data_IF_415415712535
#
_entry.id   IF_415415712535
#
_cell.length_a   1.000
_cell.length_b   1.000
_cell.length_c   1.000
_cell.angle_alpha   90.00
_cell.angle_beta   90.00
_cell.angle_gamma   90.00
#
_symmetry.space_group_name_H-M   'P 1'
#
loop_
_entity.id
_entity.type
_entity.pdbx_description
1 polymer ?
#
# COMPACT_ATOMS: atom_id res chain seq x y z
N UNK A 1 22.66 -76.61 -24.05
CA UNK A 1 22.79 -75.33 -24.84
C UNK A 1 22.35 -74.95 -24.77
N UNK A 2 20.37 -75.14 -24.82
CA UNK A 2 19.43 -74.62 -25.38
C UNK A 2 19.08 -73.04 -24.29
N UNK A 3 18.91 -73.74 -22.82
CA UNK A 3 18.90 -72.77 -22.03
C UNK A 3 19.43 -71.50 -21.55
N UNK A 4 21.47 -71.65 -21.95
CA UNK A 4 22.46 -70.55 -22.58
C UNK A 4 21.70 -69.52 -23.28
N UNK A 5 21.25 -69.96 -24.51
CA UNK A 5 20.55 -69.21 -25.68
C UNK A 5 19.19 -68.40 -24.94
N UNK A 6 18.30 -68.66 -24.66
CA UNK A 6 17.24 -68.52 -23.62
C UNK A 6 17.52 -66.93 -22.50
N UNK A 7 18.60 -67.36 -21.89
CA UNK A 7 18.67 -66.18 -21.09
C UNK A 7 19.69 -65.28 -21.20
N UNK A 8 20.48 -65.03 -22.30
CA UNK A 8 21.15 -64.02 -23.23
C UNK A 8 19.78 -63.09 -23.87
N UNK A 9 18.92 -63.63 -24.27
CA UNK A 9 17.97 -62.95 -24.92
C UNK A 9 17.15 -62.20 -23.65
N UNK A 10 16.71 -62.64 -22.83
CA UNK A 10 16.09 -62.27 -21.79
C UNK A 10 17.05 -60.90 -20.93
N UNK A 11 18.15 -61.44 -20.74
CA UNK A 11 18.98 -60.62 -20.24
C UNK A 11 18.96 -58.73 -21.53
N UNK A 12 19.48 -59.15 -22.26
CA UNK A 12 19.15 -58.12 -23.62
C UNK A 12 17.76 -57.29 -23.27
N UNK A 13 17.00 -58.02 -23.30
CA UNK A 13 15.67 -57.54 -23.35
C UNK A 13 15.08 -56.05 -21.93
N UNK A 14 15.95 -57.19 -21.09
CA UNK A 14 15.83 -56.59 -19.55
C UNK A 14 16.42 -54.72 -19.81
N UNK A 15 18.31 -55.28 -19.89
CA UNK A 15 18.79 -54.48 -20.22
C UNK A 15 18.04 -53.16 -21.11
N UNK A 16 18.10 -53.79 -22.68
CA UNK A 16 16.70 -52.50 -23.22
C UNK A 16 15.83 -51.55 -22.52
N UNK A 17 15.14 -52.37 -21.79
CA UNK A 17 13.94 -51.82 -20.82
C UNK A 17 14.64 -50.66 -20.14
N UNK A 18 15.65 -51.19 -19.28
CA UNK A 18 16.19 -50.60 -17.95
C UNK A 18 16.98 -49.03 -19.08
N UNK A 19 17.55 -48.95 -19.81
CA UNK A 19 18.03 -47.93 -21.01
C UNK A 19 17.11 -47.26 -21.32
N UNK A 20 15.31 -47.75 -22.03
CA UNK A 20 14.84 -46.71 -22.28
C UNK A 20 13.72 -46.57 -20.71
N UNK A 21 14.03 -46.58 -19.61
CA UNK A 21 13.22 -46.08 -18.92
C UNK A 21 14.28 -44.99 -18.15
N UNK A 22 15.92 -45.09 -18.09
CA UNK A 22 16.64 -44.22 -17.63
C UNK A 22 16.37 -42.76 -19.01
N UNK A 23 16.50 -43.41 -20.28
CA UNK A 23 16.29 -42.29 -21.37
C UNK A 23 15.21 -41.45 -20.95
N UNK A 24 13.94 -42.57 -20.76
CA UNK A 24 12.51 -41.14 -20.55
C UNK A 24 12.77 -40.78 -18.85
N UNK A 25 13.34 -41.30 -18.18
CA UNK A 25 13.71 -40.17 -17.02
C UNK A 25 14.25 -38.74 -17.13
N UNK A 26 15.82 -38.96 -17.80
CA UNK A 26 16.47 -38.02 -17.57
C UNK A 26 15.67 -36.77 -18.94
N UNK A 27 15.10 -37.22 -19.99
CA UNK A 27 14.45 -36.27 -20.68
C UNK A 27 13.27 -35.72 -20.17
N UNK A 28 12.71 -36.59 -19.07
CA UNK A 28 11.55 -35.85 -18.42
C UNK A 28 12.37 -34.76 -17.47
N UNK A 29 13.33 -35.39 -16.78
CA UNK A 29 13.84 -34.23 -15.74
C UNK A 29 14.28 -33.10 -16.76
N UNK A 30 15.34 -33.21 -17.58
CA UNK A 30 15.47 -32.19 -18.14
C UNK A 30 14.18 -30.82 -18.80
N UNK A 31 13.32 -32.04 -19.37
CA UNK A 31 12.03 -30.68 -19.69
C UNK A 31 11.50 -30.09 -18.72
N UNK A 32 11.29 -30.57 -16.91
CA UNK A 32 11.02 -30.05 -16.25
C UNK A 32 12.16 -29.32 -15.54
N UNK A 33 13.51 -29.09 -15.68
CA UNK A 33 14.36 -28.18 -15.09
C UNK A 33 13.95 -27.27 -16.24
N UNK A 34 13.88 -26.90 -17.63
CA UNK A 34 13.75 -26.07 -18.34
C UNK A 34 13.17 -25.42 -18.39
N UNK A 35 11.14 -26.20 -17.57
CA UNK A 35 10.52 -25.61 -17.68
C UNK A 35 10.50 -24.37 -16.21
N UNK A 36 10.71 -25.07 -15.39
CA UNK A 36 11.08 -24.81 -13.82
C UNK A 36 11.67 -23.38 -13.86
N UNK A 37 12.78 -23.25 -14.54
CA UNK A 37 13.83 -21.90 -15.03
C UNK A 37 13.20 -20.69 -15.50
N UNK A 38 12.28 -21.45 -16.93
CA UNK A 38 11.48 -20.02 -17.09
C UNK A 38 10.66 -19.65 -15.94
N UNK A 39 9.72 -20.31 -15.32
CA UNK A 39 8.59 -19.97 -14.64
C UNK A 39 9.48 -19.52 -13.42
N UNK A 40 10.76 -19.89 -13.01
CA UNK A 40 11.24 -18.73 -12.34
C UNK A 40 11.56 -16.78 -12.81
N UNK A 41 12.24 -17.28 -14.15
CA UNK A 41 12.24 -16.12 -14.47
C UNK A 41 11.05 -15.31 -14.92
N UNK A 42 10.17 -15.69 -15.05
CA UNK A 42 9.05 -15.16 -15.35
C UNK A 42 8.54 -14.43 -14.11
N UNK A 43 8.66 -15.37 -12.96
CA UNK A 43 7.93 -14.86 -11.45
C UNK A 43 8.69 -13.66 -11.12
N UNK A 44 10.08 -13.79 -11.39
CA UNK A 44 10.90 -12.50 -10.67
C UNK A 44 11.05 -11.52 -11.27
N UNK A 45 10.33 -11.33 -12.80
CA UNK A 45 10.09 -10.50 -13.50
C UNK A 45 8.51 -10.00 -13.30
N UNK A 46 7.64 -10.99 -13.01
CA UNK A 46 6.22 -10.00 -12.27
C UNK A 46 6.59 -9.59 -10.70
N UNK A 47 7.49 -10.15 -10.23
CA UNK A 47 8.02 -9.57 -8.51
C UNK A 47 8.63 -8.13 -9.26
N UNK A 48 9.60 -7.74 -10.10
CA UNK A 48 9.73 -6.51 -10.36
C UNK A 48 8.63 -5.64 -10.77
N UNK A 49 8.25 -5.80 -12.01
CA UNK A 49 7.55 -4.81 -12.12
C UNK A 49 6.68 -4.64 -10.96
N UNK A 50 6.29 -5.52 -10.32
CA UNK A 50 4.85 -5.19 -9.04
C UNK A 50 5.94 -4.55 -8.17
N UNK A 51 6.89 -4.51 -7.75
CA UNK A 51 7.89 -3.53 -7.22
C UNK A 51 8.35 -2.19 -7.60
N UNK A 52 7.79 -2.03 -8.64
CA UNK A 52 8.00 -0.56 -9.20
C UNK A 52 6.74 -0.47 -9.62
N UNK A 53 5.62 -0.79 -9.27
CA UNK A 53 4.26 -0.27 -8.84
C UNK A 53 4.47 0.13 -7.23
N UNK A 54 4.82 -0.84 -6.73
CA UNK A 54 4.62 -0.35 -5.30
C UNK A 54 5.12 0.80 -4.59
N UNK A 55 6.48 0.90 -5.27
CA UNK A 55 7.39 2.52 -5.39
C UNK A 55 6.98 3.56 -5.50
N UNK A 56 6.13 3.19 -7.39
CA UNK A 56 5.55 4.83 -7.72
C UNK A 56 4.31 4.93 -6.40
N UNK A 57 3.23 4.29 -6.06
CA UNK A 57 2.39 4.00 -5.03
C UNK A 57 2.92 4.80 -3.65
N UNK A 58 3.76 4.50 -3.09
CA UNK A 58 4.76 4.40 -2.13
C UNK A 58 5.19 6.02 -2.01
N UNK A 59 5.65 6.72 -3.36
CA UNK A 59 6.03 7.69 -3.62
C UNK A 59 5.22 8.43 -3.66
N UNK A 60 4.26 8.66 -4.31
CA UNK A 60 3.03 9.13 -4.75
C UNK A 60 2.02 10.00 -3.29
N UNK A 61 2.11 8.33 -2.60
CA UNK A 61 0.93 9.05 -0.88
C UNK A 61 1.95 9.15 -0.16
N UNK A 62 3.79 9.13 -0.07
CA UNK A 62 4.22 10.35 0.88
C UNK A 62 4.42 11.66 0.29
N UNK A 63 4.58 12.08 -1.01
CA UNK A 63 4.03 13.46 -1.12
C UNK A 63 2.79 13.81 -1.33
N UNK A 64 2.03 13.21 -0.40
CA UNK A 64 0.28 13.38 -0.44
C UNK A 64 0.06 13.93 -1.77
N UNK A 65 0.60 12.72 -2.66
CA UNK A 65 0.11 12.85 -4.38
C UNK A 65 -1.03 11.69 -4.27
N UNK A 66 -1.21 11.67 -5.78
CA UNK A 66 -2.74 10.62 -6.26
C UNK A 66 -1.87 10.61 -7.63
N UNK A 67 -1.93 9.19 -7.98
CA UNK A 67 -1.71 8.53 -9.15
C UNK A 67 -2.68 8.84 -10.45
N UNK A 68 -2.33 8.98 -11.50
CA UNK A 68 -3.42 9.00 -12.72
C UNK A 68 -4.50 8.47 -12.24
N UNK A 69 -4.88 7.39 -12.04
CA UNK A 69 -6.34 7.00 -11.76
C UNK A 69 -6.89 7.24 -10.35
N UNK A 70 -6.35 7.81 -9.38
CA UNK A 70 -6.99 8.19 -8.12
C UNK A 70 -7.77 9.58 -8.61
N UNK A 71 -6.51 10.49 -9.38
CA UNK A 71 -7.30 11.44 -9.32
C UNK A 71 -8.55 11.89 -10.30
N UNK A 72 -8.88 10.96 -11.01
CA UNK A 72 -10.18 10.96 -11.50
C UNK A 72 -11.53 10.46 -10.09
N UNK A 73 -11.02 9.86 -9.23
CA UNK A 73 -12.16 9.05 -7.94
C UNK A 73 -12.04 10.57 -7.22
N UNK A 74 -10.94 11.13 -6.82
CA UNK A 74 -11.06 12.39 -5.76
C UNK A 74 -10.95 13.64 -6.82
N UNK A 75 -12.50 14.87 -6.62
CA UNK A 75 -12.03 15.83 -7.03
C UNK A 75 -11.68 16.78 -5.84
N UNK A 76 -10.54 18.19 -5.90
CA UNK A 76 -10.37 18.37 -5.09
C UNK A 76 -11.46 19.69 -5.40
N UNK A 77 -11.87 20.49 -4.31
CA UNK A 77 -12.72 21.51 -4.80
C UNK A 77 -12.25 22.69 -5.52
N UNK A 78 -13.32 23.35 -5.61
CA UNK A 78 -12.91 24.64 -7.15
C UNK A 78 -12.10 25.41 -6.21
N UNK A 79 -11.23 25.91 -7.38
CA UNK A 79 -10.00 26.54 -6.80
C UNK A 79 -10.55 28.28 -6.12
N UNK A 80 -11.59 28.70 -6.52
CA UNK A 80 -12.83 29.99 -5.74
C UNK A 80 -12.78 29.87 -4.64
N UNK A 81 -12.91 28.02 -4.20
CA UNK A 81 -13.79 27.48 -3.36
C UNK A 81 -12.58 27.45 -2.33
N UNK A 82 -11.86 26.98 -2.62
CA UNK A 82 -10.54 26.65 -1.75
C UNK A 82 -9.94 28.07 -0.90
N UNK A 83 -9.60 28.83 -1.98
CA UNK A 83 -9.54 30.09 -1.60
C UNK A 83 -10.46 31.09 -0.22
N UNK A 84 -11.99 30.96 -0.50
CA UNK A 84 -12.84 31.16 0.04
C UNK A 84 -12.72 30.84 1.56
N UNK A 85 -12.20 29.06 1.47
CA UNK A 85 -11.56 27.95 2.47
C UNK A 85 -10.94 28.86 3.65
N UNK A 86 -9.62 29.17 3.15
CA UNK A 86 -8.55 29.08 3.44
C UNK A 86 -8.49 30.56 4.10
N UNK A 87 -9.04 31.34 3.35
CA UNK A 87 -9.40 33.03 3.59
C UNK A 87 -10.32 32.48 5.40
N UNK A 88 -11.35 32.07 4.89
CA UNK A 88 -12.49 32.09 5.98
C UNK A 88 -11.42 31.66 7.56
N UNK A 89 -10.67 30.68 6.67
CA UNK A 89 -9.96 29.42 8.36
C UNK A 89 -8.54 30.82 8.52
N UNK A 90 -8.50 31.54 8.23
CA UNK A 90 -7.22 32.29 8.70
C UNK A 90 -7.59 33.33 9.88
N UNK A 91 -9.10 33.84 9.78
CA UNK A 91 -9.95 34.43 10.45
C UNK A 91 -10.35 33.86 11.36
N UNK A 92 -10.33 32.90 11.63
CA UNK A 92 -11.26 32.33 12.96
C UNK A 92 -10.74 32.64 14.38
N UNK A 93 -9.36 32.96 14.70
CA UNK A 93 -9.19 33.50 15.56
C UNK A 93 -9.17 35.20 15.56
N UNK A 94 -9.84 35.72 15.10
CA UNK A 94 -10.33 37.49 14.81
C UNK A 94 -11.77 37.37 15.26
N UNK A 95 -12.61 36.35 15.15
CA UNK A 95 -13.73 36.31 15.25
C UNK A 95 -14.55 36.32 13.55
N UNK A 96 -15.30 35.10 13.34
CA UNK A 96 -16.30 35.16 11.91
C UNK A 96 -18.06 35.32 12.46
N UNK A 97 -18.33 36.36 11.60
CA UNK A 97 -19.78 36.59 11.67
C UNK A 97 -20.62 35.08 11.90
N UNK A 98 -21.83 34.97 12.10
CA UNK A 98 -22.79 34.05 12.08
C UNK A 98 -22.84 33.56 10.72
N UNK A 99 -22.65 34.64 9.51
CA UNK A 99 -23.16 34.49 8.13
C UNK A 99 -22.02 33.78 7.53
N UNK A 100 -20.72 34.36 8.10
CA UNK A 100 -19.10 33.58 7.53
C UNK A 100 -18.95 31.85 8.20
N UNK A 101 -19.17 31.89 9.62
CA UNK A 101 -19.30 30.83 9.61
C UNK A 101 -20.16 29.61 9.29
N UNK A 102 -21.20 29.73 8.68
CA UNK A 102 -22.30 29.03 7.83
C UNK A 102 -21.18 28.69 6.30
N UNK A 103 -20.95 29.76 6.23
CA UNK A 103 -20.10 29.74 4.64
C UNK A 103 -19.02 28.72 4.97
N UNK A 104 -18.28 29.01 6.30
CA UNK A 104 -17.31 28.25 6.54
C UNK A 104 -17.59 26.83 6.28
N UNK A 105 -18.33 26.21 7.58
CA UNK A 105 -19.29 24.96 7.42
C UNK A 105 -19.47 24.33 6.27
N UNK A 106 -20.26 25.19 5.45
CA UNK A 106 -20.74 24.82 3.98
C UNK A 106 -19.38 24.01 3.10
N UNK A 107 -17.97 25.34 3.05
CA UNK A 107 -17.07 24.92 2.30
C UNK A 107 -16.02 24.11 3.00
N UNK A 108 -16.12 23.54 4.47
CA UNK A 108 -15.35 22.83 5.53
C UNK A 108 -15.82 21.20 4.92
N UNK A 109 -17.10 21.36 4.90
CA UNK A 109 -17.36 19.78 4.49
C UNK A 109 -17.27 19.50 2.61
N UNK A 110 -16.94 20.72 2.02
CA UNK A 110 -16.57 20.16 0.12
C UNK A 110 -15.06 19.64 0.49
N UNK A 111 -14.09 20.79 0.93
CA UNK A 111 -12.52 20.62 0.81
C UNK A 111 -12.06 20.73 1.93
N UNK A 112 -12.90 20.24 3.19
CA UNK A 112 -12.48 19.94 4.82
C UNK A 112 -11.33 18.29 4.82
N UNK A 113 -12.44 17.59 3.96
CA UNK A 113 -12.24 15.88 4.08
C UNK A 113 -11.26 15.43 2.45
N UNK A 114 -10.64 16.30 2.08
CA UNK A 114 -9.93 15.96 0.55
C UNK A 114 -8.27 15.30 0.65
N UNK A 115 -7.49 15.92 1.86
CA UNK A 115 -6.40 15.19 2.13
C UNK A 115 -6.82 13.76 2.74
N UNK A 116 -7.53 13.73 3.74
CA UNK A 116 -7.60 12.50 4.44
C UNK A 116 -8.65 11.54 3.30
N UNK A 117 -9.39 11.77 2.50
CA UNK A 117 -9.99 11.44 1.73
C UNK A 117 -8.80 10.45 0.59
N UNK A 118 -7.83 11.17 -0.30
CA UNK A 118 -6.57 11.02 -0.41
C UNK A 118 -5.83 9.84 0.00
N UNK A 119 -5.56 10.37 1.36
CA UNK A 119 -4.37 9.33 2.09
C UNK A 119 -4.93 7.88 2.07
N UNK A 120 -6.28 7.84 2.41
CA UNK A 120 -6.82 6.74 2.70
C UNK A 120 -7.06 5.72 1.06
N UNK A 121 -7.74 6.37 -0.07
CA UNK A 121 -7.22 5.64 -1.58
C UNK A 121 -6.01 5.21 -1.62
N UNK A 122 -5.22 6.18 -1.26
CA UNK A 122 -3.85 5.64 -1.45
C UNK A 122 -3.02 4.74 -0.71
N UNK A 123 -3.48 5.11 0.70
CA UNK A 123 -2.90 3.97 1.58
C UNK A 123 -4.02 2.41 1.15
N UNK A 124 -5.50 2.25 0.87
CA UNK A 124 -6.29 1.20 0.75
C UNK A 124 -5.61 0.70 -1.01
N UNK A 125 -5.21 1.31 -1.39
CA UNK A 125 -4.12 0.85 -3.19
C UNK A 125 -3.21 0.07 -2.56
N UNK A 126 -2.04 1.00 -1.74
CA UNK A 126 -1.27 0.32 -1.39
C UNK A 126 -1.10 -0.84 -0.77
N UNK A 127 -2.09 -0.88 0.04
CA UNK A 127 -2.35 -2.86 0.94
C UNK A 127 -2.68 -3.82 -0.25
N UNK A 128 -3.41 -3.22 -1.51
CA UNK A 128 -3.94 -4.85 -2.10
C UNK A 128 -2.69 -4.46 -2.95
N UNK A 129 -2.02 -3.42 -3.19
CA UNK A 129 -0.66 -3.89 -4.29
C UNK A 129 0.17 -4.41 -3.86
N UNK A 130 0.25 -4.77 -2.46
CA UNK A 130 1.46 -5.71 -1.30
C UNK A 130 0.69 -6.81 -1.78
N UNK A 131 -0.68 -7.21 -1.66
CA UNK A 131 -1.02 -8.16 -1.80
C UNK A 131 -0.87 -9.61 -2.54
N UNK A 132 -1.05 -8.67 -4.15
CA UNK A 132 -0.37 -8.79 -5.09
C UNK A 132 1.15 -9.19 -4.85
N UNK A 133 2.08 -8.40 -4.70
CA UNK A 133 3.13 -8.53 -4.60
C UNK A 133 3.45 -9.89 -3.64
N UNK A 134 2.97 -9.65 -2.61
CA UNK A 134 3.06 -10.89 -1.89
C UNK A 134 2.67 -12.67 -2.30
N UNK A 135 1.88 -12.24 -2.93
CA UNK A 135 1.17 -13.72 -4.09
C UNK A 135 2.23 -13.94 -5.11
N UNK A 136 3.04 -12.85 -5.45
CA UNK A 136 3.82 -13.65 -6.45
C UNK A 136 5.72 -14.06 -6.07
N UNK A 137 5.45 -13.08 -4.92
CA UNK A 137 6.48 -13.51 -3.85
C UNK A 137 6.58 -15.36 -3.30
N UNK A 138 4.78 -15.62 -2.91
CA UNK A 138 4.58 -17.20 -2.31
C UNK A 138 4.98 -17.88 -3.44
N UNK A 139 4.60 -17.63 -4.66
CA UNK A 139 4.71 -18.57 -5.73
C UNK A 139 6.23 -18.81 -6.29
N UNK A 140 7.00 -18.17 -6.02
CA UNK A 140 8.17 -18.20 -6.22
C UNK A 140 9.12 -19.10 -5.47
N UNK A 141 8.12 -18.81 -4.36
CA UNK A 141 8.81 -19.47 -2.83
C UNK A 141 8.35 -20.87 -2.79
N UNK A 142 7.02 -21.30 -3.26
CA UNK A 142 6.92 -22.69 -3.94
C UNK A 142 7.65 -23.16 -4.61
N UNK A 143 8.00 -22.31 -5.79
CA UNK A 143 8.31 -22.73 -6.65
C UNK A 143 10.31 -22.97 -6.78
N UNK A 144 10.55 -22.56 -5.68
CA UNK A 144 12.05 -22.43 -5.26
C UNK A 144 12.23 -23.78 -3.71
N UNK A 145 11.70 -23.84 -3.43
CA UNK A 145 11.07 -24.99 -1.81
C UNK A 145 11.45 -23.56 -0.27
N UNK A 146 12.16 -22.48 -1.36
CA UNK A 146 12.66 -21.56 0.14
C UNK A 146 11.88 -20.26 0.30
N UNK A 147 12.01 -20.04 1.58
CA UNK A 147 10.96 -19.09 2.14
C UNK A 147 11.78 -17.46 1.66
N UNK A 148 11.43 -16.49 0.57
CA UNK A 148 11.50 -15.53 0.15
C UNK A 148 11.22 -14.05 0.60
N UNK A 149 10.26 -14.32 1.29
CA UNK A 149 9.37 -12.89 1.89
C UNK A 149 10.50 -12.22 2.40
N UNK A 150 11.63 -12.37 3.05
CA UNK A 150 12.65 -11.91 3.81
C UNK A 150 13.40 -11.37 2.94
N UNK A 151 13.82 -11.96 1.61
CA UNK A 151 14.37 -11.30 0.38
C UNK A 151 13.64 -9.95 -0.14
N UNK A 152 12.74 -10.14 -0.26
CA UNK A 152 11.47 -9.51 -1.22
C UNK A 152 10.93 -8.03 -0.03
N UNK A 153 11.53 -8.33 1.13
CA UNK A 153 10.95 -7.25 2.56
C UNK A 153 9.65 -7.18 2.21
N UNK A 154 8.66 -8.50 2.22
CA UNK A 154 7.02 -8.68 2.49
C UNK A 154 6.72 -7.66 3.42
N UNK A 155 7.33 -7.81 4.75
CA UNK A 155 6.91 -7.09 6.08
C UNK A 155 7.40 -5.95 6.19
N UNK A 156 8.59 -5.60 5.56
CA UNK A 156 8.59 -3.94 5.39
C UNK A 156 7.23 -3.25 4.46
N UNK A 157 7.72 -3.69 3.20
CA UNK A 157 6.33 -3.27 2.64
C UNK A 157 4.41 -3.01 3.64
N UNK A 158 4.47 -4.08 3.80
CA UNK A 158 3.06 -4.48 5.17
C UNK A 158 3.44 -3.00 6.38
N UNK A 159 4.55 -3.23 6.76
CA UNK A 159 4.78 -2.05 7.94
C UNK A 159 4.42 -0.23 7.30
N UNK A 160 4.99 -0.14 5.81
CA UNK A 160 4.78 1.01 5.65
C UNK A 160 3.23 1.19 5.10
N UNK A 161 2.13 -0.03 4.72
CA UNK A 161 1.48 -0.03 4.42
C UNK A 161 0.28 0.68 5.91
N UNK A 162 0.47 -0.38 7.09
CA UNK A 162 -0.25 -0.02 8.14
C UNK A 162 0.30 2.05 8.37
N UNK A 163 1.47 2.17 8.11
CA UNK A 163 1.61 3.40 8.80
C UNK A 163 1.06 5.03 7.93
N UNK A 164 1.14 4.44 6.90
CA UNK A 164 0.71 5.24 5.46
C UNK A 164 -1.00 4.99 6.13
N UNK A 165 -1.71 3.90 6.81
CA UNK A 165 -3.19 3.94 6.62
C UNK A 165 -3.51 4.65 8.49
N UNK A 166 -2.87 4.19 8.59
CA UNK A 166 -2.63 5.03 10.32
C UNK A 166 -2.67 6.56 10.24
N UNK A 167 -1.77 6.82 9.24
CA UNK A 167 -1.54 8.45 9.09
C UNK A 167 -3.30 9.04 8.13
N UNK A 168 -3.88 8.33 7.68
CA UNK A 168 -4.97 8.50 6.82
C UNK A 168 -6.01 8.25 8.24
N UNK A 169 -6.17 7.66 8.96
CA UNK A 169 -6.71 7.77 10.45
C UNK A 169 -7.22 9.20 10.69
N UNK A 170 -5.38 9.27 11.09
CA UNK A 170 -5.37 10.31 12.11
C UNK A 170 -5.58 12.23 11.56
N UNK A 171 -5.16 11.81 9.96
CA UNK A 171 -5.98 12.91 9.15
C UNK A 171 -7.29 12.76 9.57
N UNK A 172 -8.24 11.95 8.77
CA UNK A 172 -9.69 11.71 9.50
C UNK A 172 -10.18 12.48 10.54
N UNK A 173 -9.45 12.33 11.85
CA UNK A 173 -9.53 12.63 13.46
C UNK A 173 -9.25 14.16 13.25
N UNK A 174 -8.42 14.62 12.57
CA UNK A 174 -8.19 16.38 12.57
C UNK A 174 -9.06 16.71 11.67
N UNK A 175 -9.92 16.43 10.69
CA UNK A 175 -10.79 17.19 9.99
C UNK A 175 -11.97 17.06 10.64
N UNK A 176 -12.03 15.87 11.69
CA UNK A 176 -13.53 15.35 12.35
C UNK A 176 -13.16 16.46 13.86
N UNK A 177 -12.20 16.75 14.15
CA UNK A 177 -11.25 17.90 15.38
C UNK A 177 -12.10 19.35 14.94
N UNK A 178 -11.59 19.35 13.54
CA UNK A 178 -12.28 20.80 12.80
C UNK A 178 -13.82 21.18 12.81
N UNK A 179 -14.34 19.92 12.39
CA UNK A 179 -15.42 20.38 12.11
C UNK A 179 -16.10 20.38 13.91
N UNK A 180 -15.98 19.38 14.78
CA UNK A 180 -16.44 19.84 16.10
C UNK A 180 -16.34 21.43 16.57
N UNK A 181 -15.22 22.02 16.28
CA UNK A 181 -14.68 23.41 16.64
C UNK A 181 -15.57 24.41 15.81
N UNK A 182 -15.99 23.93 14.53
CA UNK A 182 -16.88 25.10 13.54
C UNK A 182 -18.17 24.20 14.38
N UNK A 183 -19.02 23.26 14.38
CA UNK A 183 -20.00 23.18 14.93
C UNK A 183 -20.57 23.86 16.46
N UNK A 184 -19.02 24.36 17.46
CA UNK A 184 -19.37 24.45 18.79
C UNK A 184 -19.91 25.92 18.33
N UNK A 185 -18.27 26.25 17.71
CA UNK A 185 -18.66 28.30 17.74
C UNK A 185 -19.94 28.49 17.04
N UNK A 186 -20.62 27.44 15.82
CA UNK A 186 -22.10 28.10 15.27
C UNK A 186 -23.02 27.88 16.79
N UNK A 187 -23.04 26.74 17.78
CA UNK A 187 -23.68 26.68 18.73
C UNK A 187 -23.93 28.40 19.80
N UNK A 188 -22.79 28.82 19.16
CA UNK A 188 -22.82 30.28 19.90
C UNK A 188 -21.63 30.37 21.01
N UNK A 189 -21.06 29.14 21.16
CA UNK A 189 -20.05 29.14 22.49
C UNK A 189 -18.60 30.19 21.59
N UNK A 190 -17.94 30.70 22.82
CA UNK A 190 -16.54 31.39 22.37
C UNK A 190 -15.83 30.55 22.23
N UNK A 191 -15.01 31.31 21.35
CA UNK A 191 -13.49 30.21 20.85
C UNK A 191 -12.62 29.56 22.49
N UNK A 192 -12.53 30.62 23.38
CA UNK A 192 -11.93 30.38 24.43
C UNK A 192 -12.98 29.28 25.39
N UNK A 193 -14.19 28.75 25.01
CA UNK A 193 -14.75 27.88 26.06
C UNK A 193 -13.84 26.26 26.17
N UNK A 194 -14.12 26.00 27.30
CA UNK A 194 -13.35 24.41 27.72
C UNK A 194 -13.56 23.46 26.46
N UNK A 195 -14.61 23.66 26.02
CA UNK A 195 -15.15 22.96 25.23
C UNK A 195 -14.13 22.65 23.90
N UNK A 196 -13.69 23.98 23.58
CA UNK A 196 -13.05 24.04 22.20
C UNK A 196 -11.72 23.73 22.84
N UNK A 197 -11.27 24.11 24.29
CA UNK A 197 -9.71 23.99 24.59
C UNK A 197 -10.08 22.23 24.77
N UNK A 198 -11.02 21.57 25.18
CA UNK A 198 -11.08 20.38 25.29
C UNK A 198 -10.60 19.88 23.27
N UNK A 199 -10.96 20.05 22.20
CA UNK A 199 -10.71 19.63 21.47
C UNK A 199 -9.71 19.99 20.88
N UNK A 200 -9.41 21.13 20.77
CA UNK A 200 -7.81 21.78 20.28
C UNK A 200 -6.84 21.04 21.28
N UNK A 201 -6.78 20.27 22.55
CA UNK A 201 -5.87 19.34 22.99
C UNK A 201 -5.84 18.15 22.25
N UNK A 202 -7.33 17.91 22.17
CA UNK A 202 -7.23 16.37 20.70
C UNK A 202 -6.34 16.57 19.60
N UNK A 203 -6.30 17.96 19.01
CA UNK A 203 -6.04 18.03 17.96
C UNK A 203 -4.40 17.79 18.08
N UNK A 204 -4.13 18.56 18.95
CA UNK A 204 -2.48 18.54 19.08
C UNK A 204 -1.98 17.26 19.58
N UNK A 205 -2.63 16.71 20.05
CA UNK A 205 -2.10 15.02 20.28
C UNK A 205 -2.02 14.42 19.08
N UNK A 206 -3.11 14.36 18.40
CA UNK A 206 -3.35 13.71 17.14
C UNK A 206 -2.03 14.08 15.70
N UNK A 207 -1.81 15.77 16.10
CA UNK A 207 -0.16 16.51 15.60
C UNK A 207 0.55 15.47 15.81
N UNK A 208 1.08 15.62 16.68
CA UNK A 208 2.29 14.88 17.43
C UNK A 208 2.15 13.49 17.27
N UNK A 209 1.44 12.62 17.26
CA UNK A 209 1.14 11.31 16.66
C UNK A 209 1.10 11.72 15.23
N UNK A 210 0.55 12.39 14.43
CA UNK A 210 0.98 12.26 13.00
C UNK A 210 2.15 12.68 12.45
N UNK A 211 2.87 13.92 13.31
CA UNK A 211 4.68 13.38 12.97
C UNK A 211 5.46 12.10 13.28
N UNK A 212 5.17 11.58 14.50
CA UNK A 212 5.80 10.02 14.47
C UNK A 212 5.42 9.32 13.18
N UNK A 213 4.59 9.25 12.60
CA UNK A 213 3.99 8.39 11.96
C UNK A 213 4.33 8.35 10.69
N UNK A 214 4.21 9.87 10.03
CA UNK A 214 4.73 10.24 8.83
C UNK A 214 6.99 10.39 8.85
N UNK A 215 7.58 10.10 10.42
CA UNK A 215 8.86 9.66 10.43
C UNK A 215 8.99 8.44 10.32
N UNK A 216 7.84 7.47 10.76
CA UNK A 216 8.33 5.89 10.81
C UNK A 216 8.20 5.83 9.21
N UNK A 217 7.04 5.95 8.74
CA UNK A 217 6.69 5.61 6.81
C UNK A 217 8.06 6.72 6.55
N UNK A 218 8.40 7.54 6.55
CA UNK A 218 9.42 8.09 5.93
C UNK A 218 11.42 7.46 5.71
N UNK A 219 11.03 6.70 6.83
CA UNK A 219 12.43 5.70 7.12
C UNK A 219 11.93 4.33 6.34
N UNK A 220 10.59 3.86 6.54
CA UNK A 220 10.53 2.73 5.85
C UNK A 220 10.62 3.00 4.49
N UNK A 221 10.21 4.03 3.88
CA UNK A 221 10.26 4.33 2.42
C UNK A 221 11.72 4.55 2.09
N UNK A 222 12.85 5.12 2.77
CA UNK A 222 13.92 5.18 2.20
C UNK A 222 14.73 4.13 2.60
N UNK A 223 14.35 3.07 3.42
CA UNK A 223 14.54 1.50 3.46
C UNK A 223 14.26 0.29 2.33
N UNK A 224 12.93 0.95 1.66
CA UNK A 224 12.59 0.15 0.58
C UNK A 224 12.78 0.75 -0.70
N UNK A 225 13.07 2.24 -0.93
CA UNK A 225 13.79 2.96 -1.96
C UNK A 225 15.19 2.92 -2.21
N UNK A 226 15.98 2.26 -1.87
CA UNK A 226 17.13 2.50 -2.43
C UNK A 226 17.99 3.61 -3.33
N UNK A 227 17.97 4.64 -3.07
CA UNK A 227 18.62 5.66 -4.05
C UNK A 227 19.55 5.60 -4.55
#
# INVERSE_FOLDING_TARGET
MKTAIKNWFTVKTVGACLLGVLVIYFATTAIVDVRLSAYEQTSRLQIADQQTVLLAIAEATGRNGVDVAGESIIHDCAVNERTEFDSLLSRLNVGLSQTELITLERLFGRCGSFFSDRKSLMSSRLTREIEIYETYVTQLSILLGDNLSGAFLVQKWKALAAEEERQSELFGRLVGAQDKIIATLLSGKSANSDEIQEILQEAKEIQETLLVANKQASTLRAELVPL
#
